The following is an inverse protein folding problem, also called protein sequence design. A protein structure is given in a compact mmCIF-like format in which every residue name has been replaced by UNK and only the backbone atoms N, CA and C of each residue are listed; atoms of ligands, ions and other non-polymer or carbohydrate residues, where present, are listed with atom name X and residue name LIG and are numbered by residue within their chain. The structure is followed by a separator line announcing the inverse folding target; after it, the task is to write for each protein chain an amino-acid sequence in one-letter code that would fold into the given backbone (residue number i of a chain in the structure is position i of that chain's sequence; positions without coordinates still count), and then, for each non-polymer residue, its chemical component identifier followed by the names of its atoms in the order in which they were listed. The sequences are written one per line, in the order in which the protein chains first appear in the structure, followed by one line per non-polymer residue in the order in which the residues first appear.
data_IF_959040945935
#
_entry.id   IF_959040945935
#
_cell.length_a   1.000
_cell.length_b   1.000
_cell.length_c   1.000
_cell.angle_alpha   90.00
_cell.angle_beta   90.00
_cell.angle_gamma   90.00
#
_symmetry.space_group_name_H-M   'P 1'
#
loop_
_entity.id
_entity.type
_entity.pdbx_description
1 polymer ?
#
# COMPACT_ATOMS: atom_id res chain seq x y z
N UNK A 1 4.16 21.26 -10.52
CA UNK A 1 3.09 21.01 -9.13
C UNK A 1 1.75 20.44 -9.65
N UNK A 2 1.55 19.01 -9.93
CA UNK A 2 0.87 18.23 -10.73
C UNK A 2 -0.50 18.11 -9.89
N UNK A 3 -0.66 18.02 -8.50
CA UNK A 3 -1.48 17.93 -7.83
C UNK A 3 -1.57 19.30 -6.85
N UNK A 4 -2.94 19.77 -6.88
CA UNK A 4 -2.65 20.87 -5.64
C UNK A 4 -3.58 19.92 -4.08
N UNK A 5 -2.98 20.62 -3.11
CA UNK A 5 -3.09 20.61 -1.52
C UNK A 5 -4.43 19.90 -1.91
N UNK A 6 -5.72 20.93 -2.10
CA UNK A 6 -7.02 20.45 -2.02
C UNK A 6 -7.31 18.83 -3.25
N UNK A 7 -7.01 18.72 -4.11
CA UNK A 7 -7.11 17.85 -4.97
C UNK A 7 -6.69 16.15 -3.76
N UNK A 8 -5.58 17.13 -3.32
CA UNK A 8 -5.13 15.11 -2.47
C UNK A 8 -5.64 15.09 -1.29
N UNK A 9 -6.23 16.23 -0.74
CA UNK A 9 -6.77 15.95 0.75
C UNK A 9 -8.69 15.13 0.03
N UNK A 10 -8.87 15.38 -1.22
CA UNK A 10 -10.25 15.18 -1.47
C UNK A 10 -10.21 13.57 -1.95
N UNK A 11 -8.68 13.25 -2.37
CA UNK A 11 -8.31 11.68 -2.52
C UNK A 11 -7.98 10.91 -1.29
N UNK A 12 -7.77 11.76 -0.58
CA UNK A 12 -7.43 11.21 0.85
C UNK A 12 -9.30 10.87 1.98
N UNK A 13 -10.30 11.94 1.67
CA UNK A 13 -11.44 11.94 1.70
C UNK A 13 -12.14 10.70 1.55
N UNK A 14 -12.05 10.13 0.44
CA UNK A 14 -12.53 8.84 -0.10
C UNK A 14 -12.49 7.85 0.62
N UNK A 15 -11.15 7.42 1.24
CA UNK A 15 -10.75 6.54 2.53
C UNK A 15 -11.31 6.94 4.16
N UNK A 16 -12.33 8.06 4.12
CA UNK A 16 -12.28 8.12 5.35
C UNK A 16 -14.13 7.46 5.28
N UNK A 17 -14.73 6.61 4.32
CA UNK A 17 -15.17 6.17 4.10
C UNK A 17 -15.26 4.77 4.93
N UNK A 18 -16.15 3.95 6.04
CA UNK A 18 -15.56 3.25 6.25
C UNK A 18 -15.86 1.53 5.07
N UNK A 19 -14.70 0.94 5.49
CA UNK A 19 -14.96 -0.02 4.41
C UNK A 19 -16.07 -0.91 4.59
N UNK A 20 -16.55 -1.13 5.93
CA UNK A 20 -18.02 -2.14 5.71
C UNK A 20 -18.97 -1.49 4.97
N UNK A 21 -19.31 -0.41 5.47
CA UNK A 21 -20.40 0.19 4.86
C UNK A 21 -20.43 0.21 2.78
N UNK A 22 -19.31 -0.28 2.56
CA UNK A 22 -19.16 0.01 1.11
C UNK A 22 -19.13 -1.80 0.34
N UNK A 23 -18.18 -2.73 1.44
CA UNK A 23 -18.34 -3.80 0.63
C UNK A 23 -19.31 -4.53 0.68
N UNK A 24 -20.65 -4.45 1.14
CA UNK A 24 -21.82 -4.99 0.75
C UNK A 24 -22.24 -4.91 -0.75
N UNK A 25 -22.84 -3.43 -1.10
CA UNK A 25 -23.21 -2.83 -2.70
C UNK A 25 -21.78 -3.90 -3.24
N UNK A 26 -20.60 -3.49 -2.95
CA UNK A 26 -19.52 -3.93 -3.59
C UNK A 26 -19.32 -5.65 -4.06
N UNK A 27 -20.06 -5.99 -2.74
CA UNK A 27 -20.16 -7.45 -2.99
C UNK A 27 -20.83 -8.05 -4.33
N UNK A 28 -22.13 -7.66 -4.61
CA UNK A 28 -23.26 -7.51 -5.33
C UNK A 28 -22.70 -6.77 -6.77
N UNK A 29 -22.55 -5.65 -6.72
CA UNK A 29 -21.38 -5.20 -8.09
C UNK A 29 -20.83 -6.37 -8.88
N UNK A 30 -19.87 -6.68 -7.61
CA UNK A 30 -18.77 -7.59 -8.06
C UNK A 30 -19.16 -9.54 -8.53
N UNK A 31 -20.45 -9.74 -7.79
CA UNK A 31 -21.26 -10.72 -8.66
C UNK A 31 -21.94 -10.69 -10.33
N UNK A 32 -22.29 -9.11 -10.01
CA UNK A 32 -22.91 -8.75 -11.24
C UNK A 32 -22.05 -9.13 -12.45
N UNK A 33 -20.60 -8.66 -12.19
CA UNK A 33 -19.77 -8.44 -13.08
C UNK A 33 -18.74 -9.88 -13.19
N UNK A 34 -18.89 -10.56 -12.32
CA UNK A 34 -18.22 -12.25 -12.53
C UNK A 34 -16.98 -11.58 -11.37
N UNK A 35 -16.79 -10.49 -11.28
CA UNK A 35 -14.94 -10.99 -9.90
C UNK A 35 -15.33 -10.78 -8.89
N UNK A 36 -16.71 -11.75 -8.22
CA UNK A 36 -16.25 -12.50 -6.58
C UNK A 36 -15.49 -13.92 -7.20
N UNK A 37 -14.69 -14.33 -5.93
CA UNK A 37 -13.88 -15.12 -5.49
C UNK A 37 -13.33 -15.09 -7.14
N UNK A 38 -12.05 -14.03 -6.80
CA UNK A 38 -11.01 -13.74 -7.80
C UNK A 38 -10.46 -12.79 -7.47
N UNK A 39 -8.94 -13.58 -8.00
CA UNK A 39 -7.22 -12.74 -7.71
C UNK A 39 -7.84 -11.66 -8.32
N UNK A 40 -8.55 -11.12 -9.26
CA UNK A 40 -8.74 -10.09 -10.02
C UNK A 40 -9.41 -8.96 -9.12
N UNK A 41 -10.44 -9.23 -9.25
CA UNK A 41 -11.30 -8.56 -8.19
C UNK A 41 -10.72 -8.21 -7.21
N UNK A 42 -9.54 -8.93 -6.32
CA UNK A 42 -9.23 -8.08 -5.32
C UNK A 42 -8.12 -7.48 -5.48
N UNK A 43 -7.36 -7.57 -6.86
CA UNK A 43 -6.27 -6.73 -7.42
C UNK A 43 -6.72 -5.74 -7.25
N UNK A 44 -7.90 -5.48 -8.09
CA UNK A 44 -8.54 -4.37 -8.07
C UNK A 44 -9.54 -3.22 -7.02
N UNK A 45 -9.75 -4.01 -6.28
CA UNK A 45 -10.19 -4.02 -5.22
C UNK A 45 -9.13 -2.79 -4.02
N UNK A 46 -8.15 -3.52 -3.81
CA UNK A 46 -6.48 -3.56 -3.36
C UNK A 46 -5.95 -1.77 -4.40
N UNK A 47 -5.74 -1.69 -5.38
CA UNK A 47 -5.55 -1.19 -5.73
C UNK A 47 -6.33 0.35 -5.63
N UNK A 48 -7.26 0.38 -5.93
CA UNK A 48 -8.34 1.61 -5.77
C UNK A 48 -8.53 1.75 -4.44
N UNK A 49 -8.42 1.09 -3.31
CA UNK A 49 -8.27 2.12 -2.02
C UNK A 49 -7.05 1.85 -1.58
N UNK A 50 -5.87 1.63 -2.01
CA UNK A 50 -4.40 1.80 -1.78
C UNK A 50 -3.90 3.51 -2.51
N UNK A 51 -4.69 3.53 -3.89
CA UNK A 51 -3.94 4.44 -4.25
C UNK A 51 -3.93 5.73 -3.93
N UNK A 52 -4.87 6.47 -3.11
CA UNK A 52 -4.69 7.90 -2.02
C UNK A 52 -3.48 7.54 -1.29
N UNK A 53 -3.13 6.51 -0.81
CA UNK A 53 -1.86 6.96 -0.11
C UNK A 53 -0.76 7.01 -1.04
N UNK A 54 -0.62 5.99 -1.82
CA UNK A 54 0.28 5.77 -2.78
C UNK A 54 0.56 6.91 -3.39
N UNK A 55 0.00 8.08 -4.26
CA UNK A 55 -0.31 9.38 -4.23
C UNK A 55 -0.18 10.41 -3.27
N UNK A 56 -0.03 10.26 -2.21
CA UNK A 56 -0.20 11.30 -1.18
C UNK A 56 1.49 11.16 -0.58
N UNK A 57 1.60 9.43 0.04
CA UNK A 57 2.92 9.58 0.11
C UNK A 57 4.07 10.03 -0.69
N UNK A 58 3.88 9.68 -1.97
CA UNK A 58 4.86 9.66 -2.51
C UNK A 58 5.13 11.47 -3.45
N UNK A 59 3.72 12.25 -3.55
CA UNK A 59 3.50 13.34 -3.48
C UNK A 59 4.31 14.21 -2.48
N UNK A 60 4.38 14.17 -0.82
CA UNK A 60 5.14 13.99 0.02
C UNK A 60 6.81 14.03 -0.22
N UNK A 61 7.46 13.51 -0.49
CA UNK A 61 8.51 12.63 -0.89
C UNK A 61 8.85 13.54 -1.96
N UNK A 62 8.15 13.86 -2.73
CA UNK A 62 8.72 14.95 -4.28
C UNK A 62 8.78 16.02 -3.32
N UNK A 63 7.65 16.62 -2.66
CA UNK A 63 7.59 18.11 -2.25
C UNK A 63 9.01 18.16 -1.07
N UNK A 64 9.65 17.46 -0.83
CA UNK A 64 10.74 17.25 -0.01
C UNK A 64 11.88 17.66 -0.98
N UNK A 65 12.11 17.48 -2.12
CA UNK A 65 13.11 17.59 -3.13
C UNK A 65 13.58 18.83 -3.15
N UNK A 66 14.48 19.74 -2.90
CA UNK A 66 14.99 21.37 -3.12
C UNK A 66 14.14 21.37 -4.99
N UNK A 67 14.24 22.79 -4.61
CA UNK A 67 13.81 23.17 -6.42
C UNK A 67 14.93 23.28 -7.03
N UNK A 68 15.49 24.08 -6.29
CA UNK A 68 17.63 24.03 -6.71
C UNK A 68 17.85 22.72 -7.55
N UNK A 69 17.80 21.72 -7.29
CA UNK A 69 18.13 20.71 -8.08
C UNK A 69 17.84 20.46 -9.38
N UNK A 70 15.95 20.62 -9.42
CA UNK A 70 15.88 20.62 -10.83
C UNK A 70 15.66 21.99 -11.43
N UNK A 71 16.06 23.01 -10.84
CA UNK A 71 16.61 24.04 -11.91
C UNK A 71 18.02 23.98 -12.37
N UNK A 72 18.68 23.32 -11.86
CA UNK A 72 19.97 23.42 -12.10
C UNK A 72 19.87 22.43 -13.07
N UNK A 73 19.46 21.37 -13.31
CA UNK A 73 19.34 20.34 -14.21
C UNK A 73 18.81 20.74 -15.44
N UNK A 74 17.75 21.78 -15.07
CA UNK A 74 17.14 22.77 -16.52
C UNK A 74 18.31 23.54 -17.41
N UNK A 75 19.27 24.21 -16.41
CA UNK A 75 20.00 25.41 -16.92
C UNK A 75 21.07 24.47 -17.64
N UNK A 76 21.08 23.34 -17.43
CA UNK A 76 22.33 22.44 -18.05
C UNK A 76 21.79 21.45 -18.90
N UNK A 77 20.56 21.92 -19.67
CA UNK A 77 19.99 21.44 -20.79
C UNK A 77 19.18 20.06 -20.20
N UNK A 78 19.04 19.14 -19.16
CA UNK A 78 18.39 18.17 -18.92
C UNK A 78 16.69 18.27 -19.57
N UNK A 79 16.20 17.25 -19.91
CA UNK A 79 14.96 17.19 -20.57
C UNK A 79 13.72 16.92 -19.31
N UNK A 80 12.70 17.11 -19.31
CA UNK A 80 12.09 16.74 -18.15
C UNK A 80 11.88 15.26 -17.73
N UNK A 81 12.08 14.28 -18.38
CA UNK A 81 12.40 12.74 -18.48
C UNK A 81 13.54 12.39 -17.68
N UNK A 82 14.93 13.26 -18.18
CA UNK A 82 16.07 13.20 -17.30
C UNK A 82 16.13 13.57 -15.78
N UNK A 83 15.10 14.96 -15.87
CA UNK A 83 15.40 15.43 -14.53
C UNK A 83 14.92 14.43 -13.38
N UNK A 84 13.39 13.53 -14.04
CA UNK A 84 12.60 12.68 -13.28
C UNK A 84 13.57 11.43 -12.59
N UNK A 85 14.17 11.18 -13.97
CA UNK A 85 15.03 9.65 -13.46
C UNK A 85 16.11 9.40 -13.12
N UNK A 86 16.79 10.87 -13.47
CA UNK A 86 18.36 11.21 -12.92
C UNK A 86 18.84 11.98 -11.64
N UNK A 87 17.66 12.57 -11.25
CA UNK A 87 18.05 13.57 -10.49
C UNK A 87 16.68 13.29 -9.46
N UNK A 88 15.72 13.35 -9.45
CA UNK A 88 14.43 13.44 -8.36
C UNK A 88 14.13 11.71 -7.68
N UNK A 89 14.13 10.96 -8.89
CA UNK A 89 13.64 9.78 -8.73
C UNK A 89 14.85 8.99 -7.70
N UNK A 90 16.45 9.48 -7.53
CA UNK A 90 17.24 8.80 -6.75
C UNK A 90 17.13 9.67 -5.41
N UNK A 91 16.59 10.73 -5.09
CA UNK A 91 16.16 11.50 -4.33
C UNK A 91 15.42 10.63 -3.36
N UNK A 92 14.30 10.64 -4.15
CA UNK A 92 13.23 10.01 -3.03
C UNK A 92 13.02 8.50 -3.34
N UNK A 93 13.33 7.51 -3.76
CA UNK A 93 13.79 6.28 -3.88
C UNK A 93 14.04 5.48 -2.44
N UNK A 94 14.27 5.94 -1.46
CA UNK A 94 13.57 5.82 -0.07
C UNK A 94 12.35 5.87 0.54
N UNK A 95 11.91 6.84 -0.13
CA UNK A 95 10.81 7.78 0.35
C UNK A 95 9.68 6.41 -0.22
N UNK A 96 9.98 6.05 -1.24
CA UNK A 96 9.23 5.12 -2.27
C UNK A 96 9.43 3.75 -1.97
N UNK A 97 10.30 3.54 -1.27
CA UNK A 97 10.14 2.18 -0.51
C UNK A 97 9.74 2.32 0.65
N UNK A 98 9.69 3.45 1.30
CA UNK A 98 8.47 3.28 2.32
C UNK A 98 7.06 3.37 2.30
N UNK A 99 7.15 4.16 0.98
CA UNK A 99 5.29 3.72 0.66
C UNK A 99 4.70 3.12 0.30
N UNK A 100 5.85 1.77 -0.56
CA UNK A 100 5.67 0.79 -1.23
C UNK A 100 5.42 -0.57 0.32
N UNK A 101 6.68 -0.16 1.72
CA UNK A 101 6.06 -1.23 2.49
C UNK A 101 4.81 -0.80 3.25
N UNK A 102 5.15 0.28 3.40
CA UNK A 102 3.29 0.53 4.17
C UNK A 102 2.17 0.09 3.44
N UNK A 103 1.78 0.17 1.90
CA UNK A 103 0.97 -0.25 1.73
C UNK A 103 1.20 -1.65 1.40
N UNK A 104 2.44 -2.21 1.43
CA UNK A 104 2.67 -3.89 1.34
C UNK A 104 1.89 -4.56 2.52
N UNK A 105 1.97 -3.95 3.98
CA UNK A 105 1.36 -3.83 4.98
C UNK A 105 -0.06 -3.94 5.20
N UNK A 106 -0.41 -2.49 4.93
CA UNK A 106 -2.07 -2.50 4.30
C UNK A 106 -2.61 -3.67 4.28
N UNK A 107 -1.83 -4.01 2.92
CA UNK A 107 -2.86 -5.01 1.70
C UNK A 107 -2.33 -6.08 2.00
N UNK A 108 -1.41 -6.45 3.11
CA UNK A 108 -1.53 -7.79 3.54
C UNK A 108 -2.11 -8.56 4.67
N UNK A 109 -2.37 -7.53 5.61
CA UNK A 109 -3.13 -7.48 6.64
C UNK A 109 -4.63 -7.16 6.67
N UNK A 110 -4.80 -6.79 5.05
CA UNK A 110 -6.44 -6.65 5.20
C UNK A 110 -7.32 -7.86 5.06
N UNK A 111 -8.66 -7.85 5.94
CA UNK A 111 -9.16 -8.94 6.21
C UNK A 111 -10.39 -9.20 5.53
N UNK A 112 -11.29 -7.59 6.24
CA UNK A 112 -12.74 -7.44 6.20
C UNK A 112 -13.39 -7.68 4.71
N UNK A 113 -12.47 -6.55 3.28
CA UNK A 113 -13.23 -6.91 2.17
C UNK A 113 -12.52 -7.98 1.47
N UNK A 114 -11.36 -9.16 2.07
CA UNK A 114 -11.19 -10.43 1.24
C UNK A 114 -12.12 -11.15 1.77
N UNK A 115 -12.24 -11.18 3.41
CA UNK A 115 -13.42 -12.28 3.70
C UNK A 115 -14.62 -11.69 3.18
N UNK A 116 -15.36 -10.92 2.66
CA UNK A 116 -16.27 -11.05 1.57
C UNK A 116 -16.67 -11.04 0.36
N UNK A 117 -14.79 -10.52 -0.13
CA UNK A 117 -15.15 -10.73 -1.80
C UNK A 117 -15.19 -12.08 -1.85
N UNK A 118 -14.17 -13.01 -1.34
CA UNK A 118 -13.23 -14.55 -1.42
C UNK A 118 -14.74 -15.35 -0.72
N UNK A 119 -13.98 -16.06 -1.64
CA UNK A 119 -15.25 -17.44 -0.79
C UNK A 119 -13.94 -18.98 -0.94
N UNK A 120 -13.86 -19.52 -1.93
CA UNK A 120 -13.04 -20.83 -2.04
C UNK A 120 -11.85 -20.34 -2.75
N UNK A 121 -11.61 -19.76 -4.35
CA UNK A 121 -10.52 -19.60 -4.80
C UNK A 121 -9.58 -18.28 -4.82
N UNK A 122 -9.92 -17.12 -4.33
CA UNK A 122 -9.32 -16.33 -3.61
C UNK A 122 -9.03 -15.87 -2.49
N UNK A 123 -9.57 -16.96 -1.43
CA UNK A 123 -9.11 -16.92 -0.23
C UNK A 123 -7.59 -16.42 -0.04
N UNK A 124 -7.69 -15.15 1.09
CA UNK A 124 -6.02 -14.60 1.68
C UNK A 124 -5.95 -15.40 2.71
N UNK A 125 -4.63 -15.15 3.46
CA UNK A 125 -4.36 -15.60 4.48
C UNK A 125 -4.75 -15.38 5.94
N UNK A 126 -5.29 -13.94 5.89
CA UNK A 126 -5.81 -13.32 7.08
C UNK A 126 -6.80 -13.87 6.95
N UNK A 127 -8.11 -14.23 6.04
CA UNK A 127 -9.25 -15.07 6.00
C UNK A 127 -9.03 -16.35 6.35
N UNK A 128 -8.10 -16.81 5.96
CA UNK A 128 -7.59 -18.46 5.72
C UNK A 128 -7.56 -18.42 7.74
N UNK A 129 -6.69 -17.84 7.95
CA UNK A 129 -6.65 -17.43 9.86
C UNK A 129 -7.65 -18.01 10.33
N UNK A 130 -8.25 -16.79 10.16
CA UNK A 130 -10.22 -16.58 10.94
C UNK A 130 -10.62 -17.87 10.95
N UNK A 131 -10.58 -18.59 10.14
CA UNK A 131 -11.57 -20.27 9.81
C UNK A 131 -11.32 -21.26 10.99
N UNK A 132 -10.04 -20.93 11.92
CA UNK A 132 -9.92 -21.81 12.83
C UNK A 132 -10.32 -21.31 14.07
N UNK A 133 -10.78 -19.76 14.15
CA UNK A 133 -11.30 -19.44 15.47
C UNK A 133 -12.74 -19.98 15.73
N UNK A 134 -13.25 -20.31 14.63
CA UNK A 134 -14.89 -20.50 14.97
C UNK A 134 -14.89 -22.40 14.65
N UNK A 135 -14.10 -23.33 14.72
CA UNK A 135 -14.44 -24.63 14.14
C UNK A 135 -15.28 -25.30 15.17
N UNK A 136 -16.06 -26.10 15.08
CA UNK A 136 -16.83 -26.57 16.08
C UNK A 136 -16.18 -28.15 16.36
N UNK A 137 -14.80 -28.54 16.19
CA UNK A 137 -13.85 -29.39 16.20
C UNK A 137 -13.03 -28.07 17.76
N UNK A 138 -13.41 -27.03 17.95
CA UNK A 138 -12.36 -26.70 19.39
C UNK A 138 -11.16 -26.19 18.64
N UNK A 139 -10.69 -24.93 18.88
CA UNK A 139 -9.71 -24.13 18.82
C UNK A 139 -8.60 -24.99 18.34
N UNK A 140 -7.95 -25.04 17.01
CA UNK A 140 -6.83 -25.63 16.58
C UNK A 140 -5.70 -24.62 16.54
N UNK A 141 -4.87 -24.55 17.95
CA UNK A 141 -4.20 -23.68 18.34
C UNK A 141 -2.70 -23.81 17.24
N UNK A 142 -2.58 -25.38 17.56
CA UNK A 142 -1.53 -25.88 16.43
C UNK A 142 -1.14 -24.77 15.02
N UNK A 143 -2.42 -25.55 14.11
CA UNK A 143 -2.09 -24.91 12.80
C UNK A 143 -2.44 -23.27 12.94
N UNK A 144 -3.15 -23.14 14.04
CA UNK A 144 -3.68 -21.15 13.92
C UNK A 144 -2.33 -20.46 14.28
N UNK A 145 -1.32 -21.41 15.05
CA UNK A 145 -0.07 -20.63 15.38
C UNK A 145 1.23 -20.71 14.32
N UNK A 146 1.13 -21.70 13.19
CA UNK A 146 1.72 -22.32 12.20
C UNK A 146 1.44 -20.87 11.03
N UNK A 147 0.08 -20.87 10.77
CA UNK A 147 -0.48 -19.72 9.81
C UNK A 147 0.03 -18.37 10.27
N UNK A 148 0.01 -18.59 11.38
CA UNK A 148 0.35 -16.43 12.25
C UNK A 148 1.67 -16.65 11.86
N UNK A 149 2.51 -17.48 12.06
CA UNK A 149 4.02 -17.50 12.03
C UNK A 149 4.45 -17.32 10.32
N UNK A 150 3.73 -18.14 9.38
CA UNK A 150 3.39 -18.22 8.06
C UNK A 150 3.71 -16.87 7.48
N UNK A 151 2.33 -16.43 7.77
CA UNK A 151 1.94 -15.32 7.35
C UNK A 151 2.79 -13.57 7.92
N UNK A 152 3.43 -13.79 9.48
CA UNK A 152 4.52 -12.85 9.98
C UNK A 152 5.64 -13.11 9.26
N UNK A 153 6.31 -13.71 8.76
CA UNK A 153 7.84 -14.19 7.92
C UNK A 153 7.86 -13.41 6.71
N UNK A 154 7.08 -13.37 5.94
CA UNK A 154 7.40 -12.48 4.49
C UNK A 154 7.60 -10.96 5.04
N UNK A 155 7.01 -10.63 6.02
CA UNK A 155 6.75 -9.28 6.26
C UNK A 155 8.02 -8.73 7.12
N UNK A 156 8.55 -9.51 8.02
CA UNK A 156 10.04 -9.40 8.74
C UNK A 156 11.05 -9.32 7.92
N UNK A 157 10.89 -10.05 6.43
CA UNK A 157 12.07 -10.21 5.36
C UNK A 157 11.69 -9.45 4.96
N UNK A 158 11.18 -8.97 4.16
CA UNK A 158 10.51 -7.15 3.69
C UNK A 158 11.29 -6.13 4.31
N UNK A 159 10.58 -5.79 5.88
CA UNK A 159 11.18 -4.82 7.24
C UNK A 159 12.76 -5.06 7.09
N UNK A 160 13.05 -5.92 7.72
CA UNK A 160 14.46 -6.36 7.54
C UNK A 160 15.76 -5.95 6.05
N UNK A 161 14.88 -6.17 5.16
CA UNK A 161 15.80 -6.03 3.60
C UNK A 161 15.42 -4.62 3.32
N UNK A 162 14.52 -3.73 3.60
CA UNK A 162 14.31 -2.36 3.32
C UNK A 162 14.80 -1.54 4.54
N UNK A 163 15.07 -2.06 5.94
CA UNK A 163 15.42 -1.31 6.80
C UNK A 163 16.86 0.03 6.68
N UNK A 164 17.79 -0.64 5.54
CA UNK A 164 18.92 0.11 5.38
C UNK A 164 18.51 1.43 4.73
N UNK A 165 17.17 1.19 3.74
CA UNK A 165 17.17 1.96 2.51
C UNK A 165 16.38 3.39 3.46
N UNK A 166 15.34 2.90 4.72
CA UNK A 166 14.62 3.48 5.37
C UNK A 166 15.38 4.66 6.29
N UNK A 167 16.30 4.26 6.85
CA UNK A 167 17.12 4.60 7.96
C UNK A 167 18.19 5.78 7.58
N UNK A 168 18.22 5.69 5.86
CA UNK A 168 18.75 6.97 4.94
C UNK A 168 17.87 8.38 4.65
N UNK A 169 16.62 7.64 4.41
CA UNK A 169 15.58 8.68 4.15
C UNK A 169 15.14 9.05 5.77
N UNK A 170 14.95 8.80 6.47
CA UNK A 170 14.74 9.99 7.78
C UNK A 170 15.60 10.47 8.18
N UNK A 171 17.12 10.16 7.77
CA UNK A 171 18.25 11.30 7.93
C UNK A 171 18.19 12.62 7.35
N UNK A 172 17.71 12.76 6.16
CA UNK A 172 17.53 14.07 5.61
C UNK A 172 16.52 15.05 6.18
N UNK A 173 15.47 14.29 7.00
CA UNK A 173 14.46 15.35 7.39
C UNK A 173 14.80 15.89 8.70
N UNK A 174 16.21 15.88 9.06
CA UNK A 174 16.28 16.14 10.79
C UNK A 174 17.33 17.30 10.15
N UNK A 175 17.72 17.23 9.45
CA UNK A 175 19.08 18.92 9.52
C UNK A 175 18.01 19.82 9.06
N UNK A 176 16.75 20.07 9.09
CA UNK A 176 16.44 21.22 8.72
C UNK A 176 16.03 22.51 10.18
N UNK A 177 17.31 22.59 10.46
CA UNK A 177 16.86 23.92 11.96
C UNK A 177 17.04 25.08 11.44
#
# INVERSE_FOLDING_TARGET
KVLSETRMFQLLMLRMVPPIVLVGPLSLYYTTIGLIDSLTGLIAIYFITTLPYAVWMTKSFIDEVPIELEQAAEIMGANRWTIITEVVFPVIRSGLLATFLFILILTWSEYLVAFILSKTDAVTLPVELAKYEGSSEGRVYGRQAALSVGITIPLIIVGITIRKHLARGFSFGMIRK
#
